data_IF_459735917607
#
_entry.id   IF_459735917607
#
_cell.length_a   1.000
_cell.length_b   1.000
_cell.length_c   1.000
_cell.angle_alpha   90.00
_cell.angle_beta   90.00
_cell.angle_gamma   90.00
#
_symmetry.space_group_name_H-M   'P 1'
#
loop_
_entity.id
_entity.type
_entity.pdbx_description
1 polymer ?
#
# COMPACT_ATOMS: atom_id res chain seq x y z
N UNK A 1 25.59 -59.25 53.31
CA UNK A 1 26.18 -57.47 52.72
C UNK A 1 26.44 -58.13 51.34
N UNK A 2 25.30 -56.85 50.49
CA UNK A 2 25.64 -56.43 49.59
C UNK A 2 25.19 -57.79 48.19
N UNK A 3 23.86 -57.82 47.85
CA UNK A 3 23.06 -57.95 46.48
C UNK A 3 23.61 -58.15 44.91
N UNK A 4 23.25 -59.04 44.20
CA UNK A 4 23.93 -59.57 42.83
C UNK A 4 23.04 -58.26 41.92
N UNK A 5 23.82 -58.11 41.10
CA UNK A 5 23.14 -57.00 40.03
C UNK A 5 21.89 -57.62 39.03
N UNK A 6 21.46 -57.00 39.13
CA UNK A 6 19.78 -57.24 38.41
C UNK A 6 20.26 -56.24 37.23
N UNK A 7 19.96 -57.15 35.48
CA UNK A 7 20.55 -56.64 34.50
C UNK A 7 18.74 -56.07 34.26
N UNK A 8 18.95 -54.75 34.01
CA UNK A 8 17.44 -53.72 33.45
C UNK A 8 17.46 -53.47 31.60
N UNK A 9 16.45 -54.40 31.49
CA UNK A 9 16.55 -54.75 29.99
C UNK A 9 15.39 -53.37 30.02
N UNK A 10 15.89 -52.02 29.44
CA UNK A 10 14.46 -51.07 28.83
C UNK A 10 14.15 -51.22 27.51
N UNK A 11 12.99 -51.86 27.56
CA UNK A 11 12.36 -51.33 26.45
C UNK A 11 11.83 -50.06 25.75
N UNK A 12 12.45 -49.37 25.25
CA UNK A 12 12.20 -48.16 24.79
C UNK A 12 10.99 -48.47 23.96
N UNK A 13 9.53 -47.84 24.52
CA UNK A 13 8.12 -47.92 23.55
C UNK A 13 8.35 -47.10 22.56
N UNK A 14 8.63 -47.16 21.35
CA UNK A 14 8.72 -45.64 20.61
C UNK A 14 6.88 -45.48 20.23
N UNK A 15 6.55 -44.78 21.40
CA UNK A 15 5.15 -44.10 21.24
C UNK A 15 5.52 -43.42 19.29
N UNK A 16 4.79 -43.88 18.54
CA UNK A 16 4.75 -43.24 17.43
C UNK A 16 3.51 -42.08 17.27
N UNK A 17 3.56 -40.63 17.78
CA UNK A 17 3.13 -39.75 17.66
C UNK A 17 2.47 -39.17 16.42
N UNK A 18 1.77 -39.95 15.75
CA UNK A 18 0.92 -39.19 14.82
C UNK A 18 0.56 -37.99 14.52
N UNK A 19 1.39 -36.97 13.79
CA UNK A 19 1.51 -35.80 14.01
C UNK A 19 0.01 -35.59 12.88
N UNK A 20 -1.26 -35.13 13.51
CA UNK A 20 -2.08 -34.92 12.94
C UNK A 20 -2.56 -33.58 12.40
N UNK A 21 -1.73 -33.79 10.70
CA UNK A 21 -2.23 -32.50 9.74
C UNK A 21 -3.06 -32.00 9.31
N UNK A 22 -3.53 -31.61 10.62
CA UNK A 22 -4.61 -30.44 9.90
C UNK A 22 -4.25 -29.81 8.94
N UNK A 23 -4.57 -30.35 7.77
CA UNK A 23 -5.03 -29.64 6.36
C UNK A 23 -6.59 -29.11 6.72
N UNK A 24 -6.00 -28.05 6.90
CA UNK A 24 -7.26 -26.64 6.33
C UNK A 24 -7.38 -26.69 5.00
N UNK A 25 -8.04 -27.42 4.36
CA UNK A 25 -8.28 -27.44 3.40
C UNK A 25 -8.85 -25.62 2.96
N UNK A 26 -8.19 -25.06 2.57
CA UNK A 26 -8.62 -23.57 2.22
C UNK A 26 -9.80 -24.18 1.63
N UNK A 27 -10.95 -24.13 2.02
CA UNK A 27 -12.36 -24.60 1.23
C UNK A 27 -11.80 -22.77 0.22
N UNK A 28 -12.15 -22.71 -0.87
CA UNK A 28 -12.63 -21.70 -2.26
C UNK A 28 -14.00 -21.65 -1.51
N UNK A 29 -14.23 -20.57 -0.40
CA UNK A 29 -15.29 -20.11 -0.49
C UNK A 29 -15.30 -19.12 -1.64
N UNK A 30 -16.92 -19.36 -2.49
CA UNK A 30 -16.91 -18.71 -3.73
C UNK A 30 -16.29 -16.89 -3.42
N UNK A 31 -15.26 -16.65 -3.90
CA UNK A 31 -14.81 -15.54 -3.69
C UNK A 31 -15.79 -14.29 -5.01
N UNK A 32 -16.75 -14.18 -4.52
CA UNK A 32 -17.56 -12.91 -5.47
C UNK A 32 -16.10 -11.55 -4.73
N UNK A 33 -15.21 -11.65 -5.95
CA UNK A 33 -14.69 -10.38 -5.59
C UNK A 33 -15.69 -8.72 -5.83
N UNK A 34 -15.77 -8.12 -4.50
CA UNK A 34 -16.49 -7.07 -4.77
C UNK A 34 -15.86 -6.30 -5.94
N UNK A 35 -16.67 -5.97 -6.57
CA UNK A 35 -16.22 -4.91 -7.71
C UNK A 35 -15.21 -3.75 -7.49
N UNK A 36 -14.09 -3.39 -8.18
CA UNK A 36 -12.95 -2.62 -7.65
C UNK A 36 -13.63 -1.15 -7.17
N UNK A 37 -13.56 -0.46 -6.55
CA UNK A 37 -13.89 0.91 -6.56
C UNK A 37 -12.84 1.93 -6.11
N UNK A 38 -12.08 2.75 -7.43
CA UNK A 38 -11.31 3.64 -6.65
C UNK A 38 -11.45 4.44 -5.35
N UNK A 39 -13.34 4.69 -5.25
CA UNK A 39 -13.84 5.50 -3.98
C UNK A 39 -13.88 4.97 -2.68
N UNK A 40 -14.22 3.48 -3.14
CA UNK A 40 -13.80 2.91 -1.89
C UNK A 40 -12.66 3.11 -1.32
N UNK A 41 -11.42 2.67 -1.91
CA UNK A 41 -10.28 2.89 -1.83
C UNK A 41 -9.84 4.03 -0.61
N UNK A 42 -9.99 5.23 -1.55
CA UNK A 42 -10.06 6.73 -1.17
C UNK A 42 -11.28 6.71 0.03
N UNK A 43 -12.08 6.31 -0.05
CA UNK A 43 -12.89 6.92 1.09
C UNK A 43 -12.21 6.26 2.77
N UNK A 44 -11.16 6.96 3.33
CA UNK A 44 -10.22 6.75 4.09
C UNK A 44 -10.16 8.43 5.02
N UNK A 45 -9.18 8.24 6.16
CA UNK A 45 -9.02 8.82 7.13
C UNK A 45 -7.72 8.78 7.06
N UNK A 46 -7.57 7.55 6.48
CA UNK A 46 -5.83 6.93 6.71
C UNK A 46 -5.33 7.72 5.61
N UNK A 47 -3.65 8.16 6.20
CA UNK A 47 -3.28 8.88 4.90
C UNK A 47 -2.43 7.86 4.34
N UNK A 48 -2.57 8.32 2.76
CA UNK A 48 -1.98 7.12 1.64
C UNK A 48 -0.94 7.57 0.84
N UNK A 49 0.06 6.96 0.86
CA UNK A 49 1.45 7.17 0.99
C UNK A 49 1.79 6.56 -0.69
N UNK A 50 2.26 6.96 -1.71
CA UNK A 50 3.03 6.60 -2.55
C UNK A 50 4.12 5.52 -2.45
N UNK A 51 3.87 4.37 -2.26
CA UNK A 51 5.20 3.47 -1.41
C UNK A 51 6.14 3.18 -2.49
N UNK A 52 5.54 2.75 -3.83
CA UNK A 52 6.54 2.86 -5.35
C UNK A 52 5.76 3.32 -6.31
N UNK A 53 6.68 3.83 -7.02
CA UNK A 53 6.34 4.72 -8.54
C UNK A 53 7.14 4.41 -9.63
N UNK A 54 6.48 4.13 -10.94
CA UNK A 54 7.54 4.27 -12.28
C UNK A 54 7.27 5.63 -13.10
N UNK A 55 6.72 6.85 -12.05
CA UNK A 55 6.93 8.01 -12.23
C UNK A 55 8.16 7.97 -12.79
N UNK A 56 8.98 9.12 -13.91
CA UNK A 56 9.93 9.50 -14.22
C UNK A 56 10.16 11.03 -13.13
N UNK A 57 10.30 10.80 -12.23
CA UNK A 57 10.37 12.10 -11.39
C UNK A 57 11.50 11.88 -9.51
N UNK A 58 12.25 12.99 -8.98
CA UNK A 58 13.07 12.98 -7.98
C UNK A 58 12.21 13.18 -6.97
N UNK A 59 10.82 12.98 -7.10
CA UNK A 59 9.50 13.45 -5.38
C UNK A 59 9.51 12.29 -4.84
N UNK A 60 9.57 12.36 -3.14
CA UNK A 60 9.64 11.48 -2.53
C UNK A 60 8.72 11.76 -1.42
N UNK A 61 8.51 11.15 -0.10
CA UNK A 61 7.58 11.28 0.42
C UNK A 61 5.86 11.70 0.41
N UNK A 62 5.69 11.16 -1.19
CA UNK A 62 4.37 11.27 -1.77
C UNK A 62 3.33 10.84 -0.63
N UNK A 63 2.44 11.94 -0.10
CA UNK A 63 0.72 10.85 0.19
C UNK A 63 -0.34 12.17 -0.15
N UNK A 64 -1.09 11.45 -0.08
CA UNK A 64 -2.51 11.71 -0.07
C UNK A 64 -3.51 11.96 1.56
N UNK A 65 -3.87 12.38 1.55
CA UNK A 65 -4.65 12.77 2.55
C UNK A 65 -6.17 13.34 2.63
N UNK A 66 -7.36 12.70 2.36
CA UNK A 66 -8.48 13.49 1.98
C UNK A 66 -9.14 14.70 3.12
N UNK A 67 -9.68 15.43 2.34
CA UNK A 67 -10.35 16.87 3.06
C UNK A 67 -11.69 16.32 3.11
N UNK A 68 -12.27 15.89 1.79
CA UNK A 68 -13.85 15.43 1.72
C UNK A 68 -14.19 14.18 0.46
N UNK A 69 -14.71 13.57 0.20
CA UNK A 69 -15.48 12.68 -0.75
C UNK A 69 -17.05 12.71 -1.09
N UNK A 70 -17.70 12.94 -1.62
CA UNK A 70 -19.14 12.88 -2.49
C UNK A 70 -19.31 12.06 -3.22
N UNK A 71 -20.18 11.87 -3.82
CA UNK A 71 -20.86 11.03 -4.79
C UNK A 71 -19.66 11.31 -6.17
N UNK A 72 -19.49 12.33 -6.25
CA UNK A 72 -19.25 13.31 -7.47
C UNK A 72 -17.59 13.77 -7.27
N UNK A 73 -17.03 13.96 -6.27
CA UNK A 73 -16.19 14.71 -6.10
C UNK A 73 -15.19 13.95 -5.47
N UNK A 74 -13.46 14.24 -5.23
CA UNK A 74 -12.84 13.85 -3.84
C UNK A 74 -11.87 15.42 -3.80
N UNK A 75 -11.95 15.38 -2.42
CA UNK A 75 -10.69 16.70 -2.64
C UNK A 75 -9.73 16.39 -1.02
N UNK A 76 -8.60 16.57 -1.17
CA UNK A 76 -7.63 16.03 -0.76
C UNK A 76 -6.19 16.78 -0.67
N UNK A 77 -5.30 17.07 0.07
CA UNK A 77 -4.02 17.40 0.52
C UNK A 77 -2.99 16.49 -0.18
N UNK A 78 -2.05 17.09 -1.32
CA UNK A 78 -1.18 16.18 -1.92
C UNK A 78 -0.12 17.03 -1.38
N UNK A 79 0.58 16.45 -0.73
CA UNK A 79 1.57 16.70 -0.04
C UNK A 79 3.15 15.64 -0.21
N UNK A 80 4.39 16.28 -0.59
CA UNK A 80 5.49 15.65 -1.03
C UNK A 80 6.52 16.34 -0.81
N UNK A 81 7.68 15.64 -0.69
CA UNK A 81 9.12 16.49 -0.80
C UNK A 81 9.70 16.31 -2.14
N UNK A 82 10.21 17.30 -2.73
CA UNK A 82 10.71 17.31 -4.36
C UNK A 82 12.11 17.06 -3.64
N UNK A 83 13.09 16.29 -4.37
CA UNK A 83 14.43 16.42 -4.45
C UNK A 83 15.44 16.71 -3.20
N UNK A 84 14.65 15.94 -2.30
CA UNK A 84 15.17 16.36 -0.86
C UNK A 84 15.79 18.20 -0.33
N UNK A 85 15.24 19.25 -0.62
CA UNK A 85 14.97 20.40 -0.67
C UNK A 85 13.87 21.12 -0.16
N UNK A 86 12.02 20.64 -0.47
CA UNK A 86 11.31 21.33 0.39
C UNK A 86 9.87 20.54 0.70
N UNK A 87 9.40 20.07 1.49
CA UNK A 87 8.02 19.78 2.03
C UNK A 87 7.00 20.62 0.80
N UNK A 88 6.27 20.38 0.08
CA UNK A 88 5.38 20.66 -0.66
C UNK A 88 3.92 20.54 -0.44
N UNK A 89 2.89 20.97 0.12
CA UNK A 89 1.29 20.64 0.17
C UNK A 89 0.86 21.72 -0.99
N UNK A 90 0.21 20.53 -2.25
CA UNK A 90 -1.13 21.46 -2.62
C UNK A 90 -2.37 20.72 -2.22
N UNK A 91 -3.83 21.55 -2.65
CA UNK A 91 -4.52 21.13 -2.49
C UNK A 91 -4.72 20.24 -3.59
N UNK A 92 -5.90 18.91 -3.76
CA UNK A 92 -6.33 17.82 -5.12
C UNK A 92 -7.33 17.77 -5.02
N UNK A 93 -7.77 17.75 -6.38
CA UNK A 93 -9.49 18.19 -6.28
C UNK A 93 -9.40 16.95 -7.69
N UNK A 94 -10.56 16.63 -7.79
CA UNK A 94 -11.20 14.69 -8.69
C UNK A 94 -12.46 14.92 -8.45
N UNK A 95 -12.78 14.49 -9.58
CA UNK A 95 -14.40 13.89 -10.00
C UNK A 95 -14.76 12.51 -10.88
N UNK A 96 -15.35 12.09 -10.05
CA UNK A 96 -15.85 10.18 -10.26
C UNK A 96 -17.22 10.36 -11.09
N UNK A 97 -16.96 10.09 -12.05
CA UNK A 97 -17.87 9.81 -13.29
C UNK A 97 -18.92 8.62 -12.72
N UNK A 98 -19.26 7.66 -12.06
CA UNK A 98 -20.05 7.08 -10.96
C UNK A 98 -19.69 6.96 -9.93
N UNK A 99 -20.48 6.45 -9.12
CA UNK A 99 -20.11 5.81 -7.58
C UNK A 99 -19.47 4.88 -7.80
N UNK A 100 -19.08 3.84 -8.35
CA UNK A 100 -18.58 2.29 -8.84
C UNK A 100 -17.79 1.91 -9.48
N UNK A 101 -16.86 3.70 -9.61
CA UNK A 101 -15.78 3.71 -11.42
C UNK A 101 -14.72 3.09 -10.62
N UNK A 102 -13.88 2.60 -10.97
CA UNK A 102 -12.26 2.51 -10.85
C UNK A 102 -11.39 4.18 -11.05
N UNK A 103 -12.08 4.51 -12.02
CA UNK A 103 -11.73 6.11 -12.67
C UNK A 103 -11.72 7.01 -11.65
N UNK A 104 -10.63 8.24 -11.90
CA UNK A 104 -10.66 9.45 -10.84
C UNK A 104 -10.10 10.33 -11.98
N UNK A 105 -10.59 11.58 -12.34
CA UNK A 105 -9.92 12.27 -13.39
C UNK A 105 -9.68 13.84 -12.23
N UNK A 106 -8.64 14.01 -12.22
CA UNK A 106 -7.87 15.42 -11.41
C UNK A 106 -7.85 16.13 -12.33
N UNK A 107 -8.17 17.33 -11.56
CA UNK A 107 -8.58 18.44 -12.47
C UNK A 107 -7.62 19.46 -12.45
N UNK A 108 -6.31 20.05 -11.35
CA UNK A 108 -5.52 20.69 -11.07
C UNK A 108 -4.17 19.99 -11.67
N UNK A 109 -3.92 19.13 -12.11
CA UNK A 109 -2.37 18.35 -12.49
C UNK A 109 -3.18 17.91 -14.43
N UNK A 110 -4.34 17.79 -14.26
CA UNK A 110 -4.38 17.19 -15.95
C UNK A 110 -4.46 15.81 -15.92
N UNK A 111 -4.72 14.84 -15.00
CA UNK A 111 -4.59 13.50 -15.33
C UNK A 111 -5.63 12.60 -14.85
N UNK A 112 -5.38 11.40 -15.66
CA UNK A 112 -6.48 10.51 -15.15
C UNK A 112 -5.99 9.44 -14.38
N UNK A 113 -6.45 8.85 -13.22
CA UNK A 113 -6.34 7.86 -12.52
C UNK A 113 -7.15 6.95 -12.51
N UNK A 114 -6.30 5.25 -12.70
CA UNK A 114 -7.12 4.24 -13.15
C UNK A 114 -6.87 3.30 -11.95
N UNK A 115 -7.76 2.58 -11.22
CA UNK A 115 -7.57 1.62 -9.68
C UNK A 115 -7.24 0.11 -10.92
N UNK A 116 -6.07 -0.12 -10.80
CA UNK A 116 -6.09 -1.62 -11.47
C UNK A 116 -6.10 -2.78 -10.41
N UNK A 117 -5.76 -2.86 -9.24
CA UNK A 117 -5.91 -3.62 -8.13
C UNK A 117 -5.43 -3.08 -6.79
N UNK A 118 -6.53 -3.80 -5.68
CA UNK A 118 -6.93 -3.61 -4.44
C UNK A 118 -6.22 -4.95 -3.77
N UNK A 119 -5.90 -4.73 -2.51
CA UNK A 119 -5.61 -6.23 -1.60
C UNK A 119 -7.78 -6.47 -1.11
N UNK A 120 -7.33 -7.67 -0.85
CA UNK A 120 -8.98 -7.89 0.35
C UNK A 120 -9.04 -6.83 1.52
N UNK A 121 -8.36 -6.02 1.99
CA UNK A 121 -8.61 -5.18 2.99
C UNK A 121 -8.35 -3.93 2.59
N UNK A 122 -8.51 -3.76 1.47
CA UNK A 122 -8.31 -2.02 1.14
C UNK A 122 -7.24 -1.51 1.31
N UNK A 123 -5.74 -2.17 2.11
CA UNK A 123 -4.97 -2.20 2.26
C UNK A 123 -4.20 -1.30 1.32
N UNK A 124 -4.10 -1.53 0.43
CA UNK A 124 -2.80 -1.23 -0.70
C UNK A 124 -3.59 -1.07 -2.17
N UNK A 125 -3.83 -0.25 -3.01
CA UNK A 125 -3.78 -0.29 -4.33
C UNK A 125 -2.87 -0.11 -5.32
N UNK A 126 -2.92 -0.60 -6.62
CA UNK A 126 -2.24 -0.24 -7.65
C UNK A 126 -3.15 0.65 -8.59
N UNK A 127 -2.76 2.18 -8.54
CA UNK A 127 -3.09 3.04 -10.16
C UNK A 127 -2.04 3.08 -11.05
N UNK A 128 -2.78 2.81 -11.92
CA UNK A 128 -2.43 3.79 -13.59
C UNK A 128 -2.53 5.08 -13.19
N UNK A 129 -1.96 5.81 -13.78
CA UNK A 129 -1.91 7.52 -13.87
C UNK A 129 -1.80 7.45 -15.35
N UNK A 130 -2.69 8.40 -16.05
CA UNK A 130 -2.38 8.44 -17.32
C UNK A 130 -2.85 10.03 -17.36
N UNK A 131 -1.67 10.82 -18.07
CA UNK A 131 -1.61 12.42 -17.98
C UNK A 131 -2.93 12.48 -19.76
N UNK A 132 -3.20 13.82 -19.08
CA UNK A 132 -4.52 14.72 -20.17
C UNK A 132 -3.38 14.74 -21.59
N UNK A 133 -2.02 15.32 -21.25
CA UNK A 133 -1.66 15.85 -22.06
C UNK A 133 -0.77 14.57 -23.44
N UNK A 134 -1.69 14.73 -25.07
CA UNK A 134 -1.04 13.42 -25.82
C UNK A 134 0.93 13.49 -26.09
N UNK A 135 1.04 12.55 -25.65
CA UNK A 135 2.67 11.97 -25.84
C UNK A 135 3.49 12.19 -24.41
N UNK A 136 2.69 12.28 -23.31
CA UNK A 136 2.92 11.95 -22.15
C UNK A 136 3.50 10.23 -21.66
N UNK A 137 4.12 9.86 -21.29
CA UNK A 137 3.82 8.64 -20.67
C UNK A 137 3.03 8.54 -19.19
N UNK A 138 2.10 7.26 -19.39
CA UNK A 138 1.84 7.11 -18.18
C UNK A 138 2.21 6.10 -17.50
N UNK A 139 2.08 6.38 -15.82
CA UNK A 139 2.54 5.58 -15.12
C UNK A 139 2.15 4.75 -13.88
N UNK A 140 3.09 4.03 -12.80
CA UNK A 140 2.10 3.24 -12.08
C UNK A 140 2.10 4.01 -10.44
N UNK A 141 1.46 3.59 -9.56
CA UNK A 141 2.11 4.04 -8.14
C UNK A 141 1.06 3.09 -7.14
N UNK A 142 2.11 2.25 -6.61
CA UNK A 142 1.32 1.47 -5.42
C UNK A 142 1.20 2.36 -4.34
N UNK A 143 0.10 2.46 -4.30
CA UNK A 143 -0.47 3.41 -2.91
C UNK A 143 -0.68 2.44 -1.63
N UNK A 144 -0.17 2.71 -0.39
CA UNK A 144 -0.42 1.65 0.55
C UNK A 144 -0.84 3.40 1.69
N UNK A 145 -2.36 2.26 2.42
CA UNK A 145 -2.88 3.38 3.51
C UNK A 145 -1.54 3.15 4.91
N UNK A 146 -1.30 4.49 5.67
CA UNK A 146 -0.42 4.32 6.05
C UNK A 146 -0.45 3.41 7.51
N UNK A 147 -1.35 3.27 8.10
CA UNK A 147 -1.56 2.05 8.75
C UNK A 147 -1.13 0.27 8.67
N UNK A 148 -1.31 0.40 7.26
CA UNK A 148 -0.72 -0.73 6.91
C UNK A 148 1.15 -1.02 6.39
N UNK A 149 1.60 0.54 6.11
CA UNK A 149 2.86 0.31 5.60
C UNK A 149 4.47 -0.77 6.36
N UNK A 150 4.11 -0.83 7.84
CA UNK A 150 5.12 -2.09 7.83
C UNK A 150 4.23 -3.17 8.11
N UNK A 151 3.01 -3.80 7.76
CA UNK A 151 2.51 -4.80 7.69
C UNK A 151 2.41 -5.59 6.79
N UNK A 152 2.36 -7.15 7.00
CA UNK A 152 3.18 -8.13 6.23
C UNK A 152 2.05 -8.08 4.81
N UNK A 153 0.91 -7.31 4.94
CA UNK A 153 -0.48 -7.00 4.00
C UNK A 153 -0.36 -6.87 2.67
N UNK A 154 0.80 -5.86 2.50
CA UNK A 154 0.98 -5.17 1.23
C UNK A 154 2.00 -5.87 0.46
N UNK A 155 2.06 -7.60 0.60
CA UNK A 155 2.75 -8.23 -0.45
C UNK A 155 1.78 -8.42 -1.53
N UNK A 156 0.68 -8.49 -1.70
CA UNK A 156 -0.31 -8.65 -3.15
C UNK A 156 0.10 -7.39 -3.66
N UNK A 157 -0.46 -6.34 -3.23
CA UNK A 157 -0.32 -5.37 -4.37
C UNK A 157 1.35 -4.84 -4.69
N UNK A 158 2.43 -5.26 -3.77
CA UNK A 158 4.05 -5.36 -3.83
C UNK A 158 4.21 -6.23 -5.17
N UNK A 159 3.56 -7.73 -4.78
CA UNK A 159 3.93 -8.68 -6.02
C UNK A 159 3.43 -7.88 -7.59
N UNK A 160 1.64 -7.86 -7.24
CA UNK A 160 1.13 -7.24 -8.71
C UNK A 160 1.76 -6.08 -9.55
N UNK A 161 2.16 -5.00 -8.47
CA UNK A 161 2.87 -3.83 -9.12
C UNK A 161 4.27 -4.59 -10.01
N UNK A 162 5.51 -5.29 -9.31
CA UNK A 162 6.68 -5.98 -9.82
C UNK A 162 5.92 -6.52 -10.95
N UNK A 163 4.62 -7.51 -11.26
CA UNK A 163 4.87 -8.57 -12.16
C UNK A 163 4.33 -7.81 -13.32
N UNK A 164 3.33 -6.57 -12.91
CA UNK A 164 2.62 -5.80 -13.97
C UNK A 164 3.24 -4.75 -14.54
N UNK A 165 3.97 -4.13 -14.25
CA UNK A 165 4.70 -2.83 -14.38
C UNK A 165 5.83 -3.08 -15.05
N UNK A 166 5.92 -2.68 -16.66
CA UNK A 166 7.21 -2.97 -17.34
C UNK A 166 8.46 -1.81 -17.00
N UNK A 167 8.41 -1.30 -16.20
CA UNK A 167 9.61 -0.84 -15.72
C UNK A 167 9.49 -1.28 -14.17
N UNK A 168 11.10 -0.78 -13.72
CA UNK A 168 11.20 -0.76 -12.84
C UNK A 168 11.14 0.29 -11.87
N UNK A 169 10.25 0.05 -11.06
CA UNK A 169 9.55 1.38 -10.33
C UNK A 169 10.43 1.67 -9.33
N UNK A 170 10.55 2.90 -8.61
CA UNK A 170 11.24 3.22 -7.92
C UNK A 170 10.62 3.56 -6.22
N UNK A 171 11.21 3.40 -5.50
CA UNK A 171 10.51 3.45 -3.81
C UNK A 171 10.48 4.97 -3.60
N UNK A 172 9.20 5.31 -3.01
CA UNK A 172 8.98 6.64 -3.12
C UNK A 172 9.06 6.97 -1.83
N UNK A 173 8.10 5.87 -1.01
CA UNK A 173 8.06 6.00 0.49
C UNK A 173 9.71 5.66 0.99
N UNK A 174 9.66 5.89 2.56
CA UNK A 174 11.17 5.38 3.34
C UNK A 174 10.65 5.53 4.79
N UNK A 175 11.19 5.07 5.48
CA UNK A 175 10.96 5.05 6.69
C UNK A 175 10.14 6.37 7.70
N UNK A 176 11.53 7.24 6.95
CA UNK A 176 11.47 8.50 7.33
C UNK A 176 10.07 9.46 7.38
N UNK A 177 9.66 9.58 5.92
CA UNK A 177 8.53 9.89 5.57
C UNK A 177 7.39 10.11 6.54
N UNK A 178 7.11 9.04 7.50
CA UNK A 178 6.15 9.22 8.57
C UNK A 178 6.48 10.64 9.47
N UNK A 179 7.69 10.98 9.81
CA UNK A 179 8.17 12.42 10.66
C UNK A 179 7.67 13.30 9.59
N UNK A 180 7.41 13.46 8.69
CA UNK A 180 7.19 14.67 7.67
C UNK A 180 5.50 14.43 7.59
N UNK A 181 4.97 13.92 8.24
CA UNK A 181 3.48 14.09 8.79
C UNK A 181 2.94 15.25 9.71
N UNK A 182 4.57 15.07 11.10
CA UNK A 182 4.09 16.25 11.99
C UNK A 182 4.77 17.10 11.38
N UNK A 183 6.35 16.97 10.77
CA UNK A 183 6.56 18.48 10.04
C UNK A 183 6.19 19.46 8.66
N UNK A 184 5.18 18.99 8.09
CA UNK A 184 4.06 19.28 7.36
C UNK A 184 3.12 20.24 8.09
N UNK A 185 2.67 19.75 9.29
CA UNK A 185 2.45 20.73 10.67
C UNK A 185 3.11 21.58 11.13
N UNK A 186 4.22 21.24 11.33
CA UNK A 186 5.26 22.37 12.19
C UNK A 186 6.33 23.25 11.31
N UNK A 187 5.98 24.42 10.54
CA UNK A 187 7.00 25.01 10.04
C UNK A 187 8.35 25.12 10.80
N UNK A 188 9.08 23.63 10.51
CA UNK A 188 10.74 23.52 10.99
C UNK A 188 11.73 24.11 9.97
N UNK A 189 12.78 24.90 9.94
CA UNK A 189 13.70 24.91 9.47
C UNK A 189 14.71 23.56 9.02
N UNK A 190 15.30 23.72 8.20
CA UNK A 190 16.51 22.27 7.76
C UNK A 190 17.34 22.21 8.70
N UNK A 191 17.38 22.77 9.37
CA UNK A 191 18.14 22.47 10.49
C UNK A 191 18.07 21.13 11.88
N UNK A 192 16.94 21.09 11.88
CA UNK A 192 17.03 20.23 12.95
C UNK A 192 16.55 18.99 12.69
N UNK A 193 17.05 18.48 12.03
CA UNK A 193 17.05 16.96 11.55
C UNK A 193 18.39 16.35 11.11
N UNK A 194 19.28 16.81 11.52
CA UNK A 194 20.97 15.81 12.21
C UNK A 194 20.85 15.74 13.42
#
# INVERSE_FOLDING_TARGET
>A
MRSPSVLRIIFLVHLATAKASSDLTDSAAGQTSAPLSIKQFLNTTDPIWTYNSTENTTILCKVDQKIGITNESYSFNWSYYSGYLNWTVRNGQGTFESADTVQLNITLQEYNETLLFTDNYNSCAIIRVTPVNPGSDSWYEHLVKNSSITRRKNKNCTNFFRKNTTSKGRKVYRSRCLHMLNVGKATYSRWELH
#
